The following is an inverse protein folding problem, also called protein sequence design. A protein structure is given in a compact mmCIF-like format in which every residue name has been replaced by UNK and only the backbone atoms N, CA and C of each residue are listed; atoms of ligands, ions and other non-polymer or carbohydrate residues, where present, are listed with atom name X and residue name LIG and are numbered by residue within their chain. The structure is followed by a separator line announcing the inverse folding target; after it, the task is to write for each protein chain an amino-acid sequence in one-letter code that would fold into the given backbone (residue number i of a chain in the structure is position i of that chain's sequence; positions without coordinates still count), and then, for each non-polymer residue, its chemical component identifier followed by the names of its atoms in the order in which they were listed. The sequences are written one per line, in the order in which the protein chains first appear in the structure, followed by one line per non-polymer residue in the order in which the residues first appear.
data_IF_626815013943
#
_entry.id   IF_626815013943
#
_cell.length_a   1.000
_cell.length_b   1.000
_cell.length_c   1.000
_cell.angle_alpha   90.00
_cell.angle_beta   90.00
_cell.angle_gamma   90.00
#
_symmetry.space_group_name_H-M   'P 1'
#
loop_
_entity.id
_entity.type
_entity.pdbx_description
1 polymer ?
#
# COMPACT_ATOMS: atom_id res chain seq x y z
N UNK A 1 7.11 -3.13 1.48
CA UNK A 1 6.45 -3.18 0.14
C UNK A 1 5.19 -3.97 0.04
N UNK A 2 4.82 -5.44 0.32
CA UNK A 2 3.61 -6.13 0.48
C UNK A 2 2.77 -4.65 0.53
N UNK A 3 2.51 -3.87 1.78
CA UNK A 3 1.31 -3.20 1.72
C UNK A 3 0.99 -1.68 0.73
N UNK A 4 1.96 -1.46 -0.20
CA UNK A 4 1.86 -0.77 -1.36
C UNK A 4 1.28 -1.45 -2.49
N UNK A 5 1.36 -3.08 -3.09
CA UNK A 5 0.85 -3.54 -3.76
C UNK A 5 -0.36 -3.78 -3.62
N UNK A 6 -0.46 -4.55 -2.41
CA UNK A 6 -2.30 -5.14 -1.71
C UNK A 6 -3.29 -3.47 -1.64
N UNK A 7 -2.86 -3.21 -0.61
CA UNK A 7 -3.54 -2.16 -0.22
C UNK A 7 -2.94 -0.83 -0.51
N UNK A 8 -3.16 -0.60 -2.10
CA UNK A 8 -2.61 0.62 -1.93
C UNK A 8 -3.25 2.18 -1.43
N UNK A 9 -4.37 1.94 -0.65
CA UNK A 9 -5.21 2.96 -0.30
C UNK A 9 -4.75 2.86 0.90
N UNK A 10 -5.09 2.13 2.03
CA UNK A 10 -4.66 1.48 3.37
C UNK A 10 -2.80 2.77 3.17
N UNK A 11 -2.14 2.22 2.68
CA UNK A 11 -0.29 2.29 1.91
C UNK A 11 -0.26 4.02 2.48
N UNK A 12 -1.35 4.65 1.35
CA UNK A 12 -1.52 6.05 1.10
C UNK A 12 -1.89 6.87 2.15
N UNK A 13 -2.26 6.47 2.98
CA UNK A 13 -2.93 7.39 4.52
C UNK A 13 -1.80 7.12 5.81
N UNK A 14 -1.88 8.48 6.09
CA UNK A 14 -1.18 8.72 7.91
C UNK A 14 -1.87 8.33 8.72
N UNK A 15 -1.19 7.86 9.74
CA UNK A 15 -1.97 7.29 10.86
C UNK A 15 -2.68 8.37 11.35
N UNK A 16 -1.99 9.26 12.10
CA UNK A 16 -2.20 10.48 12.44
C UNK A 16 -3.35 11.50 11.98
N UNK A 17 -3.41 11.20 10.61
CA UNK A 17 -4.34 11.81 9.55
C UNK A 17 -5.70 11.09 9.38
N UNK A 18 -5.39 9.62 9.34
CA UNK A 18 -6.57 8.64 9.52
C UNK A 18 -7.52 8.66 10.94
N UNK A 19 -6.80 8.76 11.98
CA UNK A 19 -7.58 9.27 13.12
C UNK A 19 -8.37 10.62 12.92
N UNK A 20 -8.21 11.61 12.39
CA UNK A 20 -8.43 13.11 12.54
C UNK A 20 -9.92 12.86 11.03
N UNK A 21 -9.86 12.15 10.41
CA UNK A 21 -10.70 12.06 8.59
C UNK A 21 -11.50 10.32 8.97
N UNK A 22 -12.38 10.47 8.02
CA UNK A 22 -13.20 9.06 7.55
C UNK A 22 -12.43 8.50 6.01
N UNK A 23 -11.65 7.81 5.90
CA UNK A 23 -11.15 7.17 5.06
C UNK A 23 -12.19 5.55 4.44
N UNK A 24 -12.28 5.84 3.06
CA UNK A 24 -12.15 4.31 2.54
C UNK A 24 -10.77 4.02 3.11
N UNK A 25 -10.39 2.94 2.78
CA UNK A 25 -9.54 1.92 2.77
C UNK A 25 -8.53 1.20 1.39
N UNK A 26 -9.95 0.99 0.43
CA UNK A 26 -10.05 0.20 -0.42
C UNK A 26 -8.70 1.66 -1.63
N UNK A 27 -9.86 2.63 -2.01
CA UNK A 27 -9.03 3.74 -2.36
C UNK A 27 -7.86 4.39 -1.68
N UNK A 28 -8.01 4.85 -0.76
CA UNK A 28 -7.32 6.02 -0.01
C UNK A 28 -7.77 7.40 0.01
N UNK A 29 -9.29 7.27 -0.42
CA UNK A 29 -9.73 8.84 -0.09
C UNK A 29 -10.42 9.16 1.00
N UNK A 30 -10.69 10.53 1.20
CA UNK A 30 -11.41 11.27 2.27
C UNK A 30 -12.81 11.11 1.97
N UNK A 31 -13.70 10.48 2.31
CA UNK A 31 -14.99 10.66 2.65
C UNK A 31 -15.25 12.36 3.17
N UNK A 32 -16.23 12.71 2.06
CA UNK A 32 -17.00 14.29 2.39
C UNK A 32 -18.29 14.29 2.66
N UNK A 33 -18.94 15.13 3.22
CA UNK A 33 -20.28 15.35 3.33
C UNK A 33 -20.50 16.70 3.17
N UNK A 34 -22.21 17.01 2.41
CA UNK A 34 -22.78 17.77 2.37
C UNK A 34 -22.99 19.08 3.22
N UNK A 35 -22.56 20.30 3.32
CA UNK A 35 -22.82 21.33 4.75
C UNK A 35 -23.06 22.24 4.04
N UNK A 36 -24.13 22.73 4.92
CA UNK A 36 -24.56 24.44 5.21
C UNK A 36 -25.82 23.84 3.90
N UNK A 37 -26.44 25.47 3.91
CA UNK A 37 -27.77 25.40 2.94
C UNK A 37 -27.30 25.40 1.31
N UNK A 38 -26.14 25.61 1.12
CA UNK A 38 -25.16 25.58 -0.35
C UNK A 38 -24.80 24.46 -0.49
N UNK A 39 -25.02 23.05 0.37
CA UNK A 39 -24.64 21.91 0.06
C UNK A 39 -23.12 21.83 -0.36
N UNK A 40 -22.11 22.31 0.08
CA UNK A 40 -20.90 22.25 -0.27
C UNK A 40 -20.21 20.86 0.18
N UNK A 41 -19.19 20.07 -0.57
CA UNK A 41 -18.64 19.41 -0.04
C UNK A 41 -17.02 19.52 0.84
N UNK A 42 -17.32 18.88 2.06
CA UNK A 42 -16.43 18.82 3.29
C UNK A 42 -15.80 17.88 3.39
N UNK A 43 -14.72 17.33 3.97
CA UNK A 43 -14.36 16.36 4.62
C UNK A 43 -14.59 15.84 5.35
N UNK A 44 -15.47 14.73 5.71
CA UNK A 44 -15.99 14.21 7.16
C UNK A 44 -14.84 13.97 7.98
N UNK A 45 -14.98 14.45 9.32
CA UNK A 45 -14.01 14.72 10.32
C UNK A 45 -14.65 12.79 10.87
N UNK A 46 -13.50 12.39 11.32
CA UNK A 46 -14.41 11.01 12.57
C UNK A 46 -14.92 11.70 13.91
N UNK A 47 -16.14 11.24 13.64
CA UNK A 47 -17.16 11.66 14.97
C UNK A 47 -16.54 11.03 16.47
N UNK A 48 -16.66 12.19 17.56
CA UNK A 48 -16.06 11.60 19.06
C UNK A 48 -16.71 10.32 19.15
N UNK A 49 -16.24 8.95 19.84
CA UNK A 49 -16.04 7.75 19.95
C UNK A 49 -16.31 6.67 18.77
N UNK A 50 -16.20 7.41 17.58
CA UNK A 50 -15.77 6.10 16.67
C UNK A 50 -14.36 5.68 16.21
N UNK A 51 -14.16 4.36 16.44
CA UNK A 51 -12.65 4.00 16.41
C UNK A 51 -12.28 4.03 15.27
N UNK A 52 -10.64 4.24 15.35
CA UNK A 52 -10.22 3.98 13.93
C UNK A 52 -10.21 2.59 13.34
N UNK A 53 -10.01 2.33 12.41
CA UNK A 53 -9.99 0.77 11.48
C UNK A 53 -9.30 0.01 11.41
N UNK A 54 -8.34 0.58 12.68
CA UNK A 54 -7.27 -0.25 13.01
C UNK A 54 -7.26 -2.14 12.85
N UNK A 55 -8.34 -2.27 13.33
CA UNK A 55 -8.54 -4.11 13.60
C UNK A 55 -8.67 -4.33 12.04
N UNK A 56 -9.16 -3.92 11.66
CA UNK A 56 -9.39 -4.48 9.81
C UNK A 56 -8.09 -3.86 8.99
N UNK A 57 -7.49 -2.68 9.47
CA UNK A 57 -6.77 -2.04 8.62
C UNK A 57 -5.60 -2.91 8.48
N UNK A 58 -4.46 -3.20 7.27
CA UNK A 58 -3.50 -4.04 6.96
C UNK A 58 -2.18 -3.61 7.62
N UNK A 59 -2.35 -2.02 8.37
CA UNK A 59 -1.34 -1.20 9.13
C UNK A 59 -1.13 -1.88 10.83
N UNK A 60 -2.77 -2.20 10.87
CA UNK A 60 -3.20 -2.68 12.36
C UNK A 60 -2.54 -1.69 13.24
N UNK A 61 -1.77 -1.14 13.38
CA UNK A 61 -1.66 0.11 14.80
C UNK A 61 -0.53 1.58 13.97
N UNK A 62 -0.95 2.35 14.69
CA UNK A 62 0.18 3.18 14.23
C UNK A 62 1.42 2.68 14.36
N UNK A 63 1.71 2.40 15.55
CA UNK A 63 3.19 1.54 16.14
C UNK A 63 3.88 0.56 14.64
N UNK A 64 2.98 -0.33 14.34
CA UNK A 64 3.16 -1.39 12.99
C UNK A 64 3.20 -0.47 11.54
N UNK A 65 2.62 0.62 11.37
CA UNK A 65 2.16 1.32 10.20
C UNK A 65 3.95 1.57 10.04
N UNK A 66 4.94 2.24 11.03
CA UNK A 66 5.90 2.61 10.85
C UNK A 66 7.18 1.18 10.27
N UNK A 67 6.77 0.74 10.88
CA UNK A 67 7.11 -0.73 10.46
C UNK A 67 6.81 -1.61 8.83
N UNK A 68 5.20 -0.95 8.44
CA UNK A 68 5.36 -1.13 6.85
C UNK A 68 5.66 -0.39 6.10
N UNK A 69 5.91 0.85 6.47
CA UNK A 69 6.17 2.17 5.63
C UNK A 69 7.39 2.49 5.26
N UNK A 70 8.45 2.35 3.96
CA UNK A 70 9.14 2.26 3.23
C UNK A 70 10.06 3.55 3.57
N UNK A 71 11.09 3.96 4.17
CA UNK A 71 11.92 4.84 3.85
C UNK A 71 11.95 5.17 2.73
N UNK A 72 12.54 6.83 2.35
CA UNK A 72 12.33 7.36 1.41
C UNK A 72 13.52 6.96 0.10
N UNK A 73 14.78 6.19 0.85
CA UNK A 73 15.57 5.88 -0.19
C UNK A 73 14.69 4.37 -0.65
N UNK A 74 14.35 3.65 0.54
CA UNK A 74 13.77 2.00 -0.28
C UNK A 74 12.61 2.43 -0.85
N UNK A 75 11.99 3.52 -0.88
CA UNK A 75 10.99 3.72 -1.57
C UNK A 75 11.39 4.72 -3.35
N UNK A 76 12.05 4.77 -3.39
CA UNK A 76 13.17 5.47 -4.51
C UNK A 76 13.57 4.16 -5.11
N UNK A 77 14.24 3.20 -4.48
CA UNK A 77 14.34 1.74 -4.93
C UNK A 77 13.66 1.12 -5.40
N UNK A 78 12.59 1.12 -4.86
CA UNK A 78 11.31 0.33 -5.43
C UNK A 78 10.91 1.00 -6.87
N UNK A 79 10.67 2.37 -6.69
CA UNK A 79 9.99 3.03 -7.84
C UNK A 79 10.84 2.59 -8.75
N UNK A 80 12.56 3.06 -8.97
CA UNK A 80 13.43 2.38 -9.99
C UNK A 80 13.60 1.37 -10.77
N UNK A 81 13.09 0.05 -9.47
CA UNK A 81 12.90 -1.55 -10.14
C UNK A 81 11.34 -1.17 -10.66
N UNK A 82 10.70 -0.93 -9.87
CA UNK A 82 9.40 -0.86 -11.01
C UNK A 82 9.55 0.01 -12.58
N UNK A 83 10.13 0.90 -12.81
CA UNK A 83 10.71 1.51 -13.90
C UNK A 83 11.44 0.58 -14.77
N UNK A 84 12.32 -0.29 -14.39
CA UNK A 84 13.06 -1.05 -15.16
C UNK A 84 12.51 -2.08 -15.34
N UNK A 85 11.58 -3.32 -14.44
CA UNK A 85 10.83 -4.30 -14.64
C UNK A 85 9.98 -3.92 -15.84
N UNK A 86 9.13 -2.88 -15.51
CA UNK A 86 7.89 -2.56 -16.51
C UNK A 86 8.75 -2.21 -18.06
N UNK A 87 9.83 -2.19 -18.09
CA UNK A 87 10.54 -1.83 -19.44
C UNK A 87 11.64 -3.00 -19.93
N UNK A 88 11.50 -4.31 -18.86
CA UNK A 88 12.52 -5.66 -19.29
C UNK A 88 14.12 -4.57 -19.45
N UNK A 89 14.14 -3.91 -18.04
CA UNK A 89 15.77 -3.32 -18.23
C UNK A 89 16.00 -2.28 -19.08
N UNK A 90 15.21 -1.70 -20.09
CA UNK A 90 15.62 -0.75 -21.46
C UNK A 90 15.78 0.75 -20.63
N UNK A 91 15.00 0.79 -19.42
CA UNK A 91 15.67 2.04 -18.85
C UNK A 91 16.43 2.06 -17.74
N UNK A 92 17.35 1.36 -17.32
CA UNK A 92 18.72 0.69 -16.66
C UNK A 92 19.89 1.23 -17.17
N UNK A 93 20.47 2.83 -16.52
CA UNK A 93 21.13 3.29 -17.04
C UNK A 93 22.66 2.35 -16.87
N UNK A 94 23.63 2.10 -18.22
CA UNK A 94 24.31 1.42 -18.59
C UNK A 94 25.52 1.37 -17.10
N UNK A 95 25.86 2.49 -16.82
CA UNK A 95 26.51 2.52 -15.43
C UNK A 95 25.85 1.73 -13.83
N UNK A 96 24.47 1.24 -14.03
CA UNK A 96 24.12 0.98 -12.95
C UNK A 96 24.11 -0.54 -13.78
N UNK A 97 23.83 -0.78 -14.68
CA UNK A 97 23.80 -2.59 -15.37
C UNK A 97 24.65 -3.74 -14.42
N UNK A 98 25.46 -3.14 -14.20
CA UNK A 98 26.88 -4.06 -13.79
C UNK A 98 27.19 -3.53 -12.00
N UNK A 99 26.02 -2.91 -11.35
CA UNK A 99 26.33 -2.20 -10.02
C UNK A 99 25.82 -3.43 -8.97
N UNK A 100 26.97 -4.17 -8.05
CA UNK A 100 26.83 -5.37 -7.00
C UNK A 100 25.41 -4.86 -6.02
N UNK A 101 25.45 -3.73 -5.67
CA UNK A 101 24.40 -3.15 -4.83
C UNK A 101 23.23 -2.90 -5.41
N UNK A 102 22.97 -2.59 -6.80
CA UNK A 102 21.56 -2.62 -7.45
C UNK A 102 21.03 -3.67 -7.59
N UNK A 103 21.95 -4.69 -8.13
CA UNK A 103 21.78 -6.58 -8.17
C UNK A 103 20.98 -6.90 -7.03
N UNK A 104 22.14 -6.86 -6.66
CA UNK A 104 21.41 -7.45 -5.21
C UNK A 104 19.86 -6.28 -4.42
N UNK A 105 19.46 -5.49 -4.38
CA UNK A 105 18.88 -4.64 -4.17
C UNK A 105 17.24 -5.90 -5.10
N UNK A 106 17.50 -5.13 -6.46
CA UNK A 106 16.43 -5.86 -7.61
C UNK A 106 15.89 -7.48 -7.31
N UNK A 107 17.40 -8.36 -7.00
CA UNK A 107 17.19 -9.60 -6.63
C UNK A 107 16.25 -9.76 -5.33
N UNK A 108 16.35 -8.81 -4.04
CA UNK A 108 15.24 -9.01 -2.79
C UNK A 108 14.20 -8.69 -3.31
N UNK A 109 14.04 -7.15 -4.20
CA UNK A 109 12.58 -7.03 -4.94
C UNK A 109 11.80 -7.89 -5.74
N UNK A 110 12.13 -8.68 -6.47
CA UNK A 110 11.87 -9.62 -7.32
C UNK A 110 11.74 -10.79 -6.20
N UNK A 111 12.16 -11.06 -5.04
CA UNK A 111 11.85 -12.09 -4.22
C UNK A 111 10.68 -11.96 -3.62
N UNK A 112 10.57 -10.93 -3.15
CA UNK A 112 9.44 -10.27 -2.42
C UNK A 112 8.23 -10.19 -3.66
N UNK A 113 8.26 -9.78 -4.72
CA UNK A 113 7.19 -9.51 -5.89
C UNK A 113 6.77 -11.42 -6.31
N UNK A 114 7.21 -12.04 -5.95
CA UNK A 114 6.61 -13.47 -6.19
C UNK A 114 6.29 -13.92 -5.15
N UNK A 115 6.38 -13.73 -4.36
CA UNK A 115 5.80 -14.05 -2.29
C UNK A 115 4.44 -13.30 -3.19
N UNK A 116 4.45 -12.32 -3.08
CA UNK A 116 2.85 -11.44 -3.22
C UNK A 116 2.26 -12.36 -4.24
N UNK A 117 2.75 -12.72 -5.52
CA UNK A 117 2.20 -13.34 -6.44
C UNK A 117 1.46 -14.90 -6.00
N UNK A 118 2.18 -15.44 -5.50
CA UNK A 118 1.84 -16.76 -4.70
C UNK A 118 0.76 -16.59 -3.39
N UNK A 119 1.22 -15.24 -2.80
CA UNK A 119 -0.19 -15.49 -1.94
C UNK A 119 -1.44 -14.63 -2.45
N UNK A 120 -1.59 -14.35 -3.74
CA UNK A 120 -2.96 -13.76 -4.54
C UNK A 120 -2.96 -14.89 -4.96
N UNK A 121 -2.37 -15.90 -5.53
CA UNK A 121 -2.76 -17.14 -5.92
C UNK A 121 -3.81 -17.67 -5.20
N UNK A 122 -2.93 -18.18 -3.98
CA UNK A 122 -3.46 -19.13 -3.17
C UNK A 122 -5.03 -18.47 -2.55
N UNK A 123 -5.05 -17.55 -2.05
CA UNK A 123 -6.13 -16.81 -2.08
C UNK A 123 -7.50 -17.14 -2.92
N UNK A 124 -7.01 -16.84 -4.13
CA UNK A 124 -7.92 -17.46 -5.06
C UNK A 124 -7.94 -18.74 -5.00
N UNK A 125 -7.20 -19.52 -5.32
CA UNK A 125 -7.21 -21.06 -5.06
C UNK A 125 -8.39 -21.34 -3.88
N UNK A 126 -8.27 -20.66 -2.58
CA UNK A 126 -8.92 -21.12 -1.64
C UNK A 126 -10.56 -20.38 -1.45
N UNK A 127 -10.72 -19.37 -2.44
CA UNK A 127 -11.86 -18.86 -2.65
C UNK A 127 -12.45 -19.53 -3.68
N UNK A 128 -11.83 -19.92 -4.53
CA UNK A 128 -12.69 -21.14 -5.62
C UNK A 128 -12.94 -22.55 -4.33
N UNK A 129 -12.36 -23.01 -3.90
CA UNK A 129 -12.82 -24.17 -2.92
C UNK A 129 -13.74 -24.06 -1.93
N UNK A 130 -13.76 -22.95 -1.54
CA UNK A 130 -14.61 -22.72 0.34
C UNK A 130 -15.84 -21.81 -0.20
N UNK A 131 -15.43 -20.89 -1.11
CA UNK A 131 -16.35 -20.25 -1.73
C UNK A 131 -16.43 -19.00 -0.96
N UNK A 132 -15.49 -18.45 0.60
CA UNK A 132 -15.50 -17.48 1.59
C UNK A 132 -14.02 -17.30 1.27
N UNK A 133 -13.79 -15.66 1.24
CA UNK A 133 -12.86 -14.94 1.57
C UNK A 133 -12.54 -15.17 3.24
N UNK A 134 -11.00 -15.94 3.00
CA UNK A 134 -10.02 -15.88 4.50
C UNK A 134 -10.35 -13.99 4.91
N UNK A 135 -10.66 -13.42 5.65
CA UNK A 135 -10.12 -12.10 6.17
C UNK A 135 -9.28 -12.47 7.42
#
# INVERSE_FOLDING_TARGET
MWLIEEHPGAASIDCDDCAKWIYDLETGQKATVRVGPERKEEFQPRPSGVPTPCSTCPKKSPENAKECTLSRKNYRTYQFWRMCNASHFHYMPEHLANDPIVARNFAALADVRVQIDENRRNKLFQFLLTGKTTE
#
